data_IF_761779124847
#
_entry.id   IF_761779124847
#
_cell.length_a   1.000
_cell.length_b   1.000
_cell.length_c   1.000
_cell.angle_alpha   90.00
_cell.angle_beta   90.00
_cell.angle_gamma   90.00
#
_symmetry.space_group_name_H-M   'P 1'
#
loop_
_entity.id
_entity.type
_entity.pdbx_description
1 polymer ?
#
# COMPACT_ATOMS: atom_id res chain seq x y z
N UNK A 1 7.11 21.60 -8.90
CA UNK A 1 7.42 20.34 -9.20
C UNK A 1 7.72 19.76 -10.35
N UNK A 2 8.81 19.28 -10.82
CA UNK A 2 9.45 19.02 -12.28
C UNK A 2 8.38 17.80 -12.64
N UNK A 3 7.93 17.71 -13.92
CA UNK A 3 7.24 16.99 -14.39
C UNK A 3 8.37 15.69 -15.30
N UNK A 4 8.03 14.41 -14.34
CA UNK A 4 8.82 13.01 -15.07
C UNK A 4 9.08 13.20 -16.64
N UNK A 5 9.86 12.67 -17.19
CA UNK A 5 10.64 13.20 -18.54
C UNK A 5 9.66 11.82 -19.08
N UNK A 6 9.14 11.81 -20.37
CA UNK A 6 8.42 11.08 -21.58
C UNK A 6 9.15 9.50 -21.26
N UNK A 7 10.27 9.85 -21.11
CA UNK A 7 11.22 8.56 -21.08
C UNK A 7 10.68 7.83 -19.80
N UNK A 8 10.87 8.60 -18.78
CA UNK A 8 10.39 8.06 -17.37
C UNK A 8 9.56 6.93 -17.08
N UNK A 9 8.10 7.99 -17.57
CA UNK A 9 6.88 7.59 -18.10
C UNK A 9 6.54 5.97 -19.20
N UNK A 10 7.25 6.17 -19.79
CA UNK A 10 7.27 5.06 -20.92
C UNK A 10 7.64 3.86 -20.51
N UNK A 11 8.86 4.13 -20.15
CA UNK A 11 10.13 2.83 -20.29
C UNK A 11 10.12 2.24 -18.51
N UNK A 12 10.83 3.59 -17.81
CA UNK A 12 11.24 3.69 -16.68
C UNK A 12 10.17 2.69 -15.93
N UNK A 13 8.72 3.41 -15.56
CA UNK A 13 7.94 2.70 -14.73
C UNK A 13 7.17 1.36 -14.84
N UNK A 14 7.04 0.80 -16.57
CA UNK A 14 6.57 -0.37 -16.57
C UNK A 14 7.74 -1.38 -16.07
N UNK A 15 8.60 -1.10 -16.48
CA UNK A 15 9.68 -1.67 -16.20
C UNK A 15 10.10 -2.46 -14.81
N UNK A 16 9.63 -1.28 -14.11
CA UNK A 16 9.80 -1.70 -12.43
C UNK A 16 8.29 -1.98 -12.17
N UNK A 17 7.38 -1.93 -12.93
CA UNK A 17 6.26 -3.22 -12.51
C UNK A 17 6.22 -4.34 -12.60
N UNK A 18 6.91 -4.09 -14.17
CA UNK A 18 7.73 -5.70 -14.21
C UNK A 18 8.58 -6.75 -13.23
N UNK A 19 9.46 -5.88 -13.05
CA UNK A 19 10.56 -6.13 -12.15
C UNK A 19 10.38 -6.78 -10.63
N UNK A 20 8.62 -5.67 -10.38
CA UNK A 20 7.89 -6.00 -9.19
C UNK A 20 7.31 -7.40 -9.35
N UNK A 21 7.60 -8.54 -10.20
CA UNK A 21 6.92 -9.67 -10.51
C UNK A 21 7.89 -10.44 -10.46
N UNK A 22 9.35 -10.34 -10.55
CA UNK A 22 10.34 -11.37 -10.61
C UNK A 22 10.87 -12.33 -9.81
N UNK A 23 11.30 -13.60 -10.18
CA UNK A 23 11.16 -14.47 -9.20
C UNK A 23 12.27 -14.51 -8.23
N UNK A 24 13.18 -13.43 -8.40
CA UNK A 24 14.75 -13.12 -7.61
C UNK A 24 13.92 -12.19 -6.57
N UNK A 25 14.48 -12.48 -5.01
CA UNK A 25 13.67 -11.47 -4.46
C UNK A 25 14.82 -10.40 -4.16
N UNK A 26 15.96 -10.04 -4.60
CA UNK A 26 16.49 -8.92 -4.31
C UNK A 26 15.99 -7.92 -5.83
N UNK A 27 15.99 -8.52 -7.14
CA UNK A 27 15.34 -7.35 -8.04
C UNK A 27 13.59 -7.12 -7.48
N UNK A 28 13.29 -8.00 -6.96
CA UNK A 28 11.48 -7.71 -6.88
C UNK A 28 11.64 -6.71 -5.29
N UNK A 29 12.43 -7.16 -4.45
CA UNK A 29 12.53 -5.95 -3.20
C UNK A 29 13.11 -4.23 -3.96
N UNK A 30 13.81 -4.89 -4.58
CA UNK A 30 14.59 -2.91 -4.81
C UNK A 30 13.17 -2.40 -6.07
N UNK A 31 12.44 -3.15 -6.83
CA UNK A 31 11.79 -2.54 -7.78
C UNK A 31 10.40 -2.27 -6.83
N UNK A 32 10.13 -3.30 -5.77
CA UNK A 32 9.07 -2.30 -5.10
C UNK A 32 9.15 -1.46 -4.04
N UNK A 33 10.68 -1.03 -3.78
CA UNK A 33 11.27 0.32 -3.00
C UNK A 33 11.50 1.11 -3.75
N UNK A 34 11.60 0.95 -5.06
CA UNK A 34 11.66 2.03 -6.03
C UNK A 34 10.42 2.48 -6.72
N UNK A 35 9.00 1.92 -6.67
CA UNK A 35 7.31 2.17 -6.71
C UNK A 35 7.44 3.06 -5.60
N UNK A 36 7.47 2.62 -4.49
CA UNK A 36 7.48 3.59 -3.24
C UNK A 36 8.08 4.74 -3.49
N UNK A 37 9.17 4.88 -3.96
CA UNK A 37 9.72 6.35 -3.99
C UNK A 37 9.16 6.83 -4.83
N UNK A 38 8.90 6.52 -6.05
CA UNK A 38 7.64 7.36 -7.43
C UNK A 38 6.40 7.70 -6.90
N UNK A 39 6.10 6.48 -5.99
CA UNK A 39 4.74 6.82 -5.37
C UNK A 39 4.38 8.38 -4.61
N UNK A 40 5.66 8.62 -4.10
CA UNK A 40 5.75 9.98 -3.68
C UNK A 40 5.69 11.55 -4.19
N UNK A 41 5.84 10.87 -5.90
CA UNK A 41 5.60 12.37 -6.37
C UNK A 41 4.20 12.47 -6.54
N UNK A 42 4.00 14.00 -6.94
CA UNK A 42 2.66 14.10 -6.77
C UNK A 42 1.86 12.93 -7.87
N UNK A 43 0.79 12.89 -7.97
CA UNK A 43 0.32 11.91 -8.60
C UNK A 43 -0.43 12.37 -10.09
N UNK A 44 -0.35 13.81 -10.02
CA UNK A 44 -0.50 14.02 -11.41
C UNK A 44 0.58 14.11 -12.35
N UNK A 45 2.05 13.60 -11.60
CA UNK A 45 2.82 12.64 -12.54
C UNK A 45 2.75 11.33 -13.20
N UNK A 46 1.34 10.88 -12.82
CA UNK A 46 1.69 9.30 -13.56
C UNK A 46 -0.02 9.40 -14.02
N UNK A 47 -0.16 8.03 -14.43
CA UNK A 47 -1.50 7.86 -15.15
C UNK A 47 -2.37 7.29 -13.50
N UNK A 48 -3.28 7.28 -14.09
CA UNK A 48 -4.69 6.33 -12.72
C UNK A 48 -4.14 4.88 -12.80
N UNK A 49 -3.64 4.17 -13.96
CA UNK A 49 -3.47 3.23 -14.49
C UNK A 49 -1.80 2.61 -13.43
N UNK A 50 -1.17 3.31 -13.71
CA UNK A 50 0.08 3.25 -12.98
C UNK A 50 0.18 3.36 -11.37
N UNK A 51 -0.68 4.00 -10.45
CA UNK A 51 -1.00 4.41 -9.35
C UNK A 51 -1.23 2.74 -8.93
N UNK A 52 -2.81 2.03 -9.88
CA UNK A 52 -3.11 1.06 -9.38
C UNK A 52 -2.23 -0.09 -9.65
N UNK A 53 -1.61 0.19 -10.95
CA UNK A 53 -0.29 -1.29 -10.90
C UNK A 53 0.77 -1.31 -9.79
N UNK A 54 1.24 0.27 -9.49
CA UNK A 54 2.17 0.64 -8.44
C UNK A 54 1.67 -0.28 -6.67
N UNK A 55 0.09 0.22 -6.97
CA UNK A 55 -0.59 -0.67 -5.40
C UNK A 55 -0.83 -1.74 -5.49
N UNK A 56 -0.71 -2.79 -6.37
CA UNK A 56 -0.93 -3.94 -6.68
C UNK A 56 0.50 -4.80 -6.43
N UNK A 57 1.59 -3.66 -6.66
CA UNK A 57 2.68 -4.57 -6.92
C UNK A 57 3.48 -4.43 -5.50
N UNK A 58 2.86 -3.32 -4.83
CA UNK A 58 3.29 -3.00 -3.30
C UNK A 58 2.67 -4.49 -2.59
N UNK A 59 1.21 -4.10 -2.59
CA UNK A 59 0.68 -4.87 -2.02
C UNK A 59 0.56 -6.76 -2.14
N UNK A 60 0.80 -7.08 -3.23
CA UNK A 60 1.92 -8.39 -3.16
C UNK A 60 2.84 -8.49 -2.82
N UNK A 61 3.39 -7.73 -2.46
CA UNK A 61 5.06 -7.70 -1.83
C UNK A 61 4.89 -7.61 -0.30
N UNK A 62 3.90 -6.78 0.21
CA UNK A 62 3.31 -7.28 1.55
C UNK A 62 2.90 -9.26 1.47
N UNK A 63 2.20 -9.42 0.98
CA UNK A 63 1.50 -10.55 1.00
C UNK A 63 2.52 -11.97 0.66
N UNK A 64 3.50 -11.72 0.48
CA UNK A 64 5.14 -12.85 0.56
C UNK A 64 5.53 -12.79 1.12
N UNK A 65 4.60 -13.94 2.00
CA UNK A 65 5.14 -14.79 3.28
C UNK A 65 6.01 -15.69 3.32
N UNK A 66 7.02 -15.57 2.98
CA UNK A 66 8.13 -16.69 2.56
C UNK A 66 9.61 -15.51 2.29
N UNK A 67 9.26 -14.41 2.22
CA UNK A 67 10.43 -13.38 1.70
C UNK A 67 10.34 -12.27 2.74
N UNK A 68 10.85 -12.21 3.80
CA UNK A 68 10.98 -11.35 5.04
C UNK A 68 11.43 -9.73 4.10
N UNK A 69 12.50 -10.00 3.36
CA UNK A 69 13.35 -8.90 2.79
C UNK A 69 12.24 -8.06 2.23
N UNK A 70 11.84 -8.65 1.03
CA UNK A 70 10.72 -8.24 -0.02
C UNK A 70 9.36 -7.33 0.98
N UNK A 71 8.62 -8.08 1.60
CA UNK A 71 7.82 -7.36 3.06
C UNK A 71 8.83 -6.16 3.63
N UNK A 72 9.84 -6.08 4.23
CA UNK A 72 10.44 -4.78 4.69
C UNK A 72 10.38 -3.62 3.69
N UNK A 73 10.92 -4.03 2.43
CA UNK A 73 10.46 -2.83 1.65
C UNK A 73 8.98 -2.42 1.03
N UNK A 74 7.87 -3.97 0.81
CA UNK A 74 7.20 -3.14 0.63
C UNK A 74 5.99 -2.14 1.97
N UNK A 75 6.56 -3.20 2.79
CA UNK A 75 5.97 -2.02 3.76
C UNK A 75 5.97 -0.85 4.38
N UNK A 76 7.49 -0.34 3.74
CA UNK A 76 7.84 0.91 3.71
C UNK A 76 6.91 1.69 2.68
N UNK A 77 7.37 1.22 1.26
CA UNK A 77 6.53 1.61 -0.01
C UNK A 77 5.00 2.12 0.52
N UNK A 78 4.50 0.60 1.12
CA UNK A 78 2.96 1.26 1.72
C UNK A 78 2.96 2.27 1.97
N UNK A 79 3.52 2.24 3.48
CA UNK A 79 3.60 3.58 4.08
C UNK A 79 3.83 4.71 2.91
N UNK A 80 4.74 4.98 2.49
CA UNK A 80 4.75 6.07 1.68
C UNK A 80 3.83 6.62 0.58
N UNK A 81 3.47 5.66 0.06
CA UNK A 81 2.11 5.64 -0.55
C UNK A 81 0.67 6.33 -0.46
N UNK A 82 0.54 5.77 1.17
CA UNK A 82 -0.69 5.82 1.84
C UNK A 82 -0.42 7.65 2.79
N UNK A 83 0.83 8.08 2.66
CA UNK A 83 1.58 9.03 3.20
C UNK A 83 1.33 10.24 2.27
N UNK A 84 1.45 10.07 1.07
CA UNK A 84 1.63 11.00 -0.09
C UNK A 84 0.07 10.72 -0.36
N UNK A 85 -0.92 9.82 -0.79
CA UNK A 85 -2.52 9.56 -1.11
C UNK A 85 -3.37 11.15 -0.23
N UNK A 86 -2.73 10.90 1.38
CA UNK A 86 -3.89 11.76 2.27
C UNK A 86 -3.17 13.52 1.62
N UNK A 87 -1.88 13.65 1.59
CA UNK A 87 -1.64 15.07 1.29
C UNK A 87 -2.12 15.39 -0.07
N UNK A 88 -2.37 14.84 -1.25
CA UNK A 88 -2.69 15.16 -2.50
C UNK A 88 -4.11 15.64 -2.20
N UNK A 89 -4.35 17.03 -2.41
CA UNK A 89 -5.47 18.02 -2.97
C UNK A 89 -6.41 17.34 -3.78
N UNK A 90 -6.12 16.21 -5.02
CA UNK A 90 -7.27 15.63 -5.35
C UNK A 90 -7.35 13.98 -5.15
N UNK A 91 -7.02 13.43 -3.99
CA UNK A 91 -7.21 12.32 -3.37
C UNK A 91 -8.55 12.01 -3.31
N UNK A 92 -9.78 12.37 -3.16
CA UNK A 92 -10.71 12.09 -3.53
C UNK A 92 -11.09 11.46 -4.48
N UNK A 93 -11.21 12.17 -5.44
CA UNK A 93 -11.22 11.85 -7.03
C UNK A 93 -10.18 10.15 -7.07
N UNK A 94 -8.94 10.25 -6.46
CA UNK A 94 -8.76 8.92 -7.18
C UNK A 94 -8.97 7.58 -6.10
N UNK A 95 -9.23 7.77 -5.06
CA UNK A 95 -9.53 6.69 -4.20
C UNK A 95 -10.33 6.02 -4.85
N UNK A 96 -11.33 6.70 -5.80
CA UNK A 96 -12.49 5.53 -6.45
C UNK A 96 -11.92 4.91 -7.33
N UNK A 97 -10.77 5.40 -8.12
CA UNK A 97 -9.63 4.60 -8.92
C UNK A 97 -9.31 3.11 -8.53
N UNK A 98 -9.00 3.23 -7.25
CA UNK A 98 -8.19 1.88 -6.27
C UNK A 98 -9.49 0.78 -6.12
N UNK A 99 -10.90 1.82 -6.69
CA UNK A 99 -11.96 0.09 -6.52
C UNK A 99 -11.92 -0.50 -7.58
N UNK A 100 -11.55 -0.39 -8.32
CA UNK A 100 -10.97 -1.11 -9.96
C UNK A 100 -10.90 -2.55 -9.37
N UNK A 101 -11.37 -3.93 -9.81
CA UNK A 101 -11.41 -4.85 -9.52
C UNK A 101 -9.88 -5.62 -10.33
N UNK A 102 -8.69 -5.70 -9.52
CA UNK A 102 -7.93 -6.54 -9.65
C UNK A 102 -7.92 -8.12 -9.84
N UNK A 103 -7.35 -8.19 -10.69
CA UNK A 103 -7.19 -10.04 -10.29
C UNK A 103 -5.90 -9.90 -9.74
N UNK A 104 -6.35 -10.45 -8.48
CA UNK A 104 -4.56 -11.17 -7.22
C UNK A 104 -4.69 -12.41 -8.47
N UNK A 105 -3.30 -12.77 -8.35
CA UNK A 105 -3.36 -14.24 -8.58
C UNK A 105 -2.16 -15.06 -7.13
N UNK A 106 -2.74 -15.85 -6.61
CA UNK A 106 -2.20 -16.35 -6.01
C UNK A 106 -1.70 -17.99 -6.34
N UNK A 107 -0.39 -17.66 -6.04
CA UNK A 107 0.79 -19.16 -6.34
C UNK A 107 -0.50 -20.63 -5.96
N UNK A 108 -0.50 -20.84 -7.15
CA UNK A 108 -1.30 -22.40 -6.80
C UNK A 108 -3.13 -22.01 -6.77
N UNK A 109 -3.58 -20.91 -7.00
CA UNK A 109 -5.33 -21.22 -6.92
C UNK A 109 -6.12 -20.49 -7.89
N UNK A 110 -6.82 -20.17 -8.30
CA UNK A 110 -7.60 -19.51 -9.17
C UNK A 110 -7.70 -18.10 -9.41
N UNK A 111 -7.63 -17.34 -10.68
CA UNK A 111 -7.76 -15.80 -10.27
C UNK A 111 -8.51 -15.29 -10.08
N UNK A 112 -8.66 -14.20 -8.53
CA UNK A 112 -9.83 -13.93 -7.89
C UNK A 112 -9.67 -12.37 -8.49
N UNK A 113 -10.54 -11.77 -8.54
CA UNK A 113 -10.63 -10.53 -9.01
C UNK A 113 -11.51 -9.70 -7.36
N UNK A 114 -10.37 -9.43 -6.83
CA UNK A 114 -10.71 -8.04 -5.53
C UNK A 114 -10.53 -7.07 -5.87
N UNK A 115 -11.27 -5.90 -5.40
CA UNK A 115 -10.96 -4.54 -5.24
C UNK A 115 -9.25 -4.47 -4.38
N UNK A 116 -8.84 -3.67 -5.67
CA UNK A 116 -7.24 -3.07 -5.39
C UNK A 116 -7.25 -2.53 -3.60
N UNK A 117 -8.27 -1.69 -3.27
CA UNK A 117 -8.35 -0.85 -2.25
C UNK A 117 -8.60 -1.67 -1.04
N UNK A 118 -9.32 -2.76 -1.55
CA UNK A 118 -9.73 -4.20 -0.20
C UNK A 118 -8.53 -4.74 -0.11
N UNK A 119 -7.92 -5.31 -0.83
CA UNK A 119 -6.64 -6.23 -0.65
C UNK A 119 -5.61 -5.40 -0.30
N UNK A 120 -5.35 -3.97 -0.79
CA UNK A 120 -4.57 -3.28 0.53
C UNK A 120 -4.92 -3.29 1.60
N UNK A 121 -6.04 -2.64 2.42
CA UNK A 121 -6.34 -2.44 3.87
C UNK A 121 -6.47 -4.38 3.82
N UNK A 122 -6.54 -5.22 4.02
CA UNK A 122 -6.22 -6.48 4.12
C UNK A 122 -4.93 -6.97 4.76
N UNK A 123 -3.88 -6.51 3.30
CA UNK A 123 -2.45 -6.99 3.03
C UNK A 123 -1.79 -5.77 4.33
N UNK A 124 -1.84 -4.70 4.72
CA UNK A 124 -1.77 -3.64 5.75
C UNK A 124 -2.40 -4.36 7.51
N UNK A 125 -3.71 -5.12 7.08
CA UNK A 125 -4.17 -5.64 8.35
C UNK A 125 -3.30 -6.94 8.57
N UNK A 126 -2.77 -7.39 7.81
CA UNK A 126 -2.04 -8.91 8.09
C UNK A 126 -0.73 -7.98 7.94
N UNK A 127 0.00 -7.14 7.21
CA UNK A 127 1.35 -6.76 8.12
C UNK A 127 1.55 -6.09 9.31
N UNK A 128 0.31 -5.41 9.98
CA UNK A 128 0.74 -5.06 11.35
C UNK A 128 0.40 -6.26 12.46
N UNK A 129 0.90 -7.75 11.95
CA UNK A 129 1.28 -8.61 13.16
C UNK A 129 2.32 -9.26 12.68
N UNK A 130 3.22 -8.62 11.71
CA UNK A 130 4.49 -8.97 11.24
C UNK A 130 5.91 -9.03 12.43
N UNK A 131 7.03 -9.14 11.29
CA UNK A 131 7.97 -8.36 12.25
C UNK A 131 7.86 -6.97 12.36
N UNK A 132 8.76 -6.55 13.80
CA UNK A 132 8.59 -5.16 13.84
C UNK A 132 9.10 -4.30 12.62
N UNK A 133 9.76 -4.42 11.74
CA UNK A 133 10.43 -4.21 10.52
C UNK A 133 9.44 -3.35 9.30
N UNK A 134 8.37 -4.37 9.55
CA UNK A 134 7.33 -4.09 8.55
C UNK A 134 6.05 -3.32 9.65
N UNK A 135 6.36 -4.33 10.55
CA UNK A 135 5.14 -3.65 11.67
C UNK A 135 4.67 -2.16 11.33
N UNK A 136 5.96 -1.52 11.71
CA UNK A 136 5.99 0.43 12.21
C UNK A 136 5.14 1.12 10.86
N UNK A 137 6.03 0.14 9.49
CA UNK A 137 5.34 1.01 8.39
C UNK A 137 3.88 0.85 8.33
N UNK A 138 3.80 -0.57 8.75
CA UNK A 138 1.83 -1.12 8.44
C UNK A 138 0.81 -0.38 9.40
N UNK A 139 1.21 -0.14 10.66
CA UNK A 139 0.41 0.82 11.59
C UNK A 139 0.49 2.58 10.96
N UNK A 140 1.43 2.97 10.60
CA UNK A 140 1.67 4.11 9.57
C UNK A 140 0.87 3.95 8.32
N UNK A 141 0.68 3.26 7.79
CA UNK A 141 0.06 2.76 6.26
C UNK A 141 -1.86 2.96 7.10
N UNK A 142 -1.47 2.42 8.18
CA UNK A 142 -2.98 1.99 8.52
C UNK A 142 -3.61 2.98 8.56
N UNK A 143 -3.41 3.98 9.42
CA UNK A 143 -3.43 5.20 10.49
C UNK A 143 -3.66 6.14 8.80
N UNK A 144 -2.84 6.27 8.10
CA UNK A 144 -3.07 7.14 7.05
C UNK A 144 -4.86 6.21 5.92
N UNK A 145 -4.71 5.53 6.08
CA UNK A 145 -5.70 4.77 5.15
C UNK A 145 -7.34 5.46 5.75
N UNK A 146 -7.22 4.97 6.92
CA UNK A 146 -8.52 5.80 7.80
C UNK A 146 -8.74 7.07 7.36
N UNK A 147 -7.53 7.96 7.39
CA UNK A 147 -8.17 9.35 6.63
C UNK A 147 -8.70 9.18 4.33
N UNK A 148 -8.63 8.45 4.43
CA UNK A 148 -9.09 8.05 3.10
C UNK A 148 -10.40 7.29 3.26
N UNK A 149 -10.71 7.29 4.33
CA UNK A 149 -12.60 6.41 4.57
C UNK A 149 -13.18 7.65 4.05
N UNK A 150 -14.32 7.19 2.82
CA UNK A 150 -15.58 8.35 2.72
C UNK A 150 -16.61 7.18 3.72
N UNK A 151 -17.94 7.73 3.44
CA UNK A 151 -19.34 6.88 4.04
C UNK A 151 -19.15 5.56 3.25
N UNK A 152 -18.74 5.95 1.57
CA UNK A 152 -19.13 4.64 0.87
C UNK A 152 -17.57 3.53 0.84
N UNK A 153 -16.81 4.14 1.30
CA UNK A 153 -15.70 3.09 1.23
C UNK A 153 -15.59 2.38 3.01
N UNK A 154 -16.06 3.06 4.14
CA UNK A 154 -16.34 2.65 5.05
C UNK A 154 -18.08 1.46 5.12
N UNK A 155 -18.47 1.86 4.43
CA UNK A 155 -19.86 0.97 4.22
C UNK A 155 -19.50 -0.54 3.22
N UNK A 156 -18.31 -0.11 2.40
CA UNK A 156 -17.85 -1.39 1.36
C UNK A 156 -17.22 -2.11 2.03
N UNK A 157 -15.92 -1.70 2.90
CA UNK A 157 -15.28 -3.07 3.72
C UNK A 157 -15.53 -2.93 4.97
N UNK A 158 -16.51 -2.74 5.64
CA UNK A 158 -17.13 -3.19 6.96
C UNK A 158 -18.11 -4.37 6.53
N UNK A 159 -18.71 -4.47 5.23
CA UNK A 159 -20.03 -5.28 4.98
C UNK A 159 -19.35 -6.17 4.56
N UNK A 160 -18.38 -6.30 3.86
CA UNK A 160 -17.71 -7.60 2.95
C UNK A 160 -16.54 -7.95 4.54
N UNK A 161 -15.85 -7.14 4.96
CA UNK A 161 -14.29 -8.03 5.63
C UNK A 161 -14.76 -7.52 6.88
N UNK A 162 -15.32 -6.61 7.76
CA UNK A 162 -15.15 -6.25 9.14
C UNK A 162 -13.35 -5.44 9.33
N UNK A 163 -12.83 -5.09 8.45
CA UNK A 163 -11.38 -4.76 8.11
C UNK A 163 -10.87 -3.61 9.33
N UNK A 164 -12.12 -2.32 9.44
CA UNK A 164 -11.94 -1.07 9.91
C UNK A 164 -11.81 -1.68 11.36
N UNK A 165 -12.61 -2.25 11.97
CA UNK A 165 -12.96 -2.40 13.02
C UNK A 165 -11.37 -2.96 13.75
N UNK A 166 -11.26 -4.14 12.34
CA UNK A 166 -9.42 -4.92 13.40
C UNK A 166 -8.78 -3.51 13.22
N UNK A 167 -8.52 -3.03 11.65
CA UNK A 167 -7.44 -1.94 12.09
C UNK A 167 -7.76 -1.12 13.51
N UNK A 168 -8.59 -0.23 13.67
CA UNK A 168 -8.66 0.34 14.38
C UNK A 168 -8.47 0.18 16.23
N UNK A 169 -9.42 -1.54 15.87
CA UNK A 169 -9.11 -2.26 17.27
C UNK A 169 -7.19 -2.31 17.70
N UNK A 170 -6.29 -2.93 16.89
CA UNK A 170 -5.28 -3.00 16.52
C UNK A 170 -4.28 -1.68 16.70
N UNK A 171 -4.62 -0.13 15.96
CA UNK A 171 -3.73 0.58 16.60
C UNK A 171 -4.08 1.40 17.70
N UNK A 172 -5.53 1.76 18.06
CA UNK A 172 -5.49 1.62 19.95
C UNK A 172 -4.81 0.87 20.30
N UNK A 173 -4.64 -0.58 20.63
CA UNK A 173 -3.49 -1.37 21.25
C UNK A 173 -1.97 -0.83 20.91
N UNK A 174 -1.86 -0.64 19.77
CA UNK A 174 -0.48 -0.37 19.03
C UNK A 174 0.54 0.88 19.76
N UNK A 175 -0.68 1.58 20.15
CA UNK A 175 -0.80 3.41 20.59
C UNK A 175 0.16 3.18 22.15
N UNK A 176 -0.31 2.16 22.85
CA UNK A 176 -0.17 2.01 24.14
C UNK A 176 0.89 0.95 24.42
N UNK A 177 1.33 -0.24 24.00
CA UNK A 177 2.43 -0.83 23.89
C UNK A 177 3.39 -0.97 22.49
N UNK A 178 3.26 -0.63 21.49
CA UNK A 178 4.25 -0.46 20.47
C UNK A 178 5.56 0.03 20.63
N UNK A 179 6.13 0.04 20.53
CA UNK A 179 7.72 0.53 20.45
C UNK A 179 7.61 1.90 20.28
N UNK A 180 8.80 2.84 20.56
CA UNK A 180 8.40 4.26 20.68
C UNK A 180 8.51 5.01 19.02
N UNK A 181 9.24 4.27 17.93
CA UNK A 181 9.07 4.60 16.62
C UNK A 181 8.18 4.68 16.10
N UNK A 182 7.22 3.58 16.09
CA UNK A 182 5.87 3.06 15.58
C UNK A 182 4.90 3.77 16.40
N UNK A 183 4.53 3.39 17.59
CA UNK A 183 3.96 4.50 18.16
C UNK A 183 3.61 6.18 17.75
N UNK A 184 4.95 7.14 17.38
CA UNK A 184 5.00 8.04 17.07
C UNK A 184 4.67 8.44 15.63
N UNK A 185 5.05 7.14 14.49
CA UNK A 185 4.65 7.30 13.38
C UNK A 185 2.87 7.16 13.35
N UNK A 186 2.58 5.86 14.36
CA UNK A 186 1.15 6.18 13.82
C UNK A 186 0.35 6.88 14.07
N UNK A 187 0.92 8.09 15.67
CA UNK A 187 0.37 8.82 16.20
C UNK A 187 0.14 10.04 15.15
N UNK A 188 1.38 10.41 14.48
CA UNK A 188 1.24 11.40 13.43
C UNK A 188 0.37 10.98 12.19
N UNK A 189 -0.18 9.66 12.13
CA UNK A 189 -1.30 9.96 10.72
C UNK A 189 -2.12 10.03 11.37
N UNK A 190 -2.65 9.92 12.87
CA UNK A 190 -4.13 9.96 13.70
C UNK A 190 -4.57 11.15 13.95
N UNK A 191 -3.48 12.41 14.04
CA UNK A 191 -3.72 13.63 14.10
C UNK A 191 -3.72 14.41 12.50
#
# INVERSE_FOLDING_TARGET
MGRLSVETKTHILPLLLNLSKDSNPSIKSSAIRTLGIFSQYSSQCFTDTFILDACVGITNGLDLKQVVAVRIQASWSVGNMTDSLIHDEGWKDKVPLLYESVVVAIEGTEEVKVNALLALYKSVLVAMEDIEKVKVNAFRAAGNLLHVLTDEIYMYLKCEHGVIEKICSKLAKYINVGIMKGRVECLLCLL
#
